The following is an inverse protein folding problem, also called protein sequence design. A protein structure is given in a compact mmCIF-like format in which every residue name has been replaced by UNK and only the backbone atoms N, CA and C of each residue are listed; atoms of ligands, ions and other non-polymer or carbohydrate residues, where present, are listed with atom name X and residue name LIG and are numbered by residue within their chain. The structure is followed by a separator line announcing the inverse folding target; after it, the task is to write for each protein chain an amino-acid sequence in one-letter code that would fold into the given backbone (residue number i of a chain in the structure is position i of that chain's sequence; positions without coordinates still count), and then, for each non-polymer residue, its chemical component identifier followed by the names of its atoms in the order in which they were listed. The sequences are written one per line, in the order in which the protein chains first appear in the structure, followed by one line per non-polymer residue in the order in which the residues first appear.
data_IF_608718589120
#
_entry.id   IF_608718589120
#
_cell.length_a   1.000
_cell.length_b   1.000
_cell.length_c   1.000
_cell.angle_alpha   90.00
_cell.angle_beta   90.00
_cell.angle_gamma   90.00
#
_symmetry.space_group_name_H-M   'P 1'
#
loop_
_entity.id
_entity.type
_entity.pdbx_description
1 polymer ?
#
# COMPACT_ATOMS: atom_id res chain seq x y z
N UNK A 1 -16.72 24.41 -47.60
CA UNK A 1 -17.29 22.86 -47.39
C UNK A 1 -16.62 22.15 -46.70
N UNK A 2 -15.98 21.79 -45.41
CA UNK A 2 -14.83 20.67 -44.95
C UNK A 2 -15.74 19.52 -44.93
N UNK A 3 -14.99 19.01 -45.54
CA UNK A 3 -14.97 17.24 -45.23
C UNK A 3 -14.20 16.40 -43.89
N UNK A 4 -15.00 16.30 -43.13
CA UNK A 4 -14.50 15.72 -41.90
C UNK A 4 -13.75 14.37 -42.48
N UNK A 5 -12.73 13.87 -41.42
CA UNK A 5 -11.98 12.54 -42.11
C UNK A 5 -12.78 11.41 -41.13
N UNK A 6 -13.53 10.47 -41.77
CA UNK A 6 -14.15 9.77 -41.11
C UNK A 6 -12.94 8.29 -41.61
N UNK A 7 -12.45 7.14 -40.18
CA UNK A 7 -11.48 6.02 -40.40
C UNK A 7 -12.06 4.99 -41.29
N UNK A 8 -11.67 4.81 -42.50
CA UNK A 8 -12.07 3.51 -43.37
C UNK A 8 -12.24 2.14 -42.50
N UNK A 9 -11.38 1.89 -41.25
CA UNK A 9 -11.55 1.13 -40.40
C UNK A 9 -12.21 0.73 -39.22
N UNK A 10 -13.31 0.72 -39.02
CA UNK A 10 -14.18 0.59 -37.62
C UNK A 10 -13.88 -0.75 -36.77
N UNK A 11 -13.10 -1.17 -36.01
CA UNK A 11 -13.24 -2.55 -35.63
C UNK A 11 -14.63 -2.89 -34.72
N UNK A 12 -15.24 -3.85 -35.33
CA UNK A 12 -16.56 -4.38 -34.67
C UNK A 12 -15.64 -5.28 -33.56
N UNK A 13 -15.48 -5.15 -32.33
CA UNK A 13 -15.04 -6.40 -31.44
C UNK A 13 -15.99 -6.95 -31.11
N UNK A 14 -16.38 -7.96 -31.64
CA UNK A 14 -17.19 -8.88 -31.20
C UNK A 14 -16.36 -9.98 -30.20
N UNK A 15 -16.02 -9.54 -29.15
CA UNK A 15 -15.88 -11.08 -27.87
C UNK A 15 -16.51 -12.00 -28.49
N UNK A 16 -15.87 -13.25 -28.79
CA UNK A 16 -16.49 -14.49 -28.53
C UNK A 16 -15.98 -15.28 -27.83
N UNK A 17 -15.54 -14.53 -26.53
CA UNK A 17 -15.10 -15.46 -25.59
C UNK A 17 -16.55 -15.36 -24.07
N UNK A 18 -17.32 -16.52 -24.14
CA UNK A 18 -18.77 -16.89 -23.50
C UNK A 18 -18.25 -16.48 -21.78
N UNK A 19 -18.36 -15.26 -20.91
CA UNK A 19 -18.46 -15.35 -19.74
C UNK A 19 -19.02 -16.28 -18.87
N UNK A 20 -18.51 -17.31 -18.22
CA UNK A 20 -19.11 -18.53 -17.71
C UNK A 20 -18.46 -17.81 -16.26
N UNK A 21 -19.93 -17.47 -15.86
CA UNK A 21 -20.13 -17.46 -14.25
C UNK A 21 -19.82 -19.01 -13.59
N UNK A 22 -18.68 -19.01 -13.12
CA UNK A 22 -18.60 -20.38 -12.41
C UNK A 22 -18.93 -20.26 -10.41
N UNK A 23 -20.00 -20.71 -10.04
CA UNK A 23 -20.63 -20.51 -8.42
C UNK A 23 -19.76 -21.55 -7.72
N UNK A 24 -19.32 -21.32 -7.39
CA UNK A 24 -18.13 -21.83 -6.34
C UNK A 24 -18.86 -22.00 -4.98
N UNK A 25 -19.33 -23.60 -4.48
CA UNK A 25 -20.20 -23.87 -3.65
C UNK A 25 -18.99 -24.21 -2.60
N UNK A 26 -18.99 -23.35 -1.87
CA UNK A 26 -18.40 -23.19 -0.06
C UNK A 26 -17.35 -22.26 0.16
N UNK A 27 -17.24 -21.32 -0.57
CA UNK A 27 -15.92 -20.17 -0.42
C UNK A 27 -16.88 -19.36 0.64
N UNK A 28 -18.24 -18.76 0.90
CA UNK A 28 -18.58 -17.89 1.92
C UNK A 28 -19.51 -18.71 2.95
N UNK A 29 -19.00 -19.69 3.73
CA UNK A 29 -19.05 -20.19 5.00
C UNK A 29 -17.96 -19.75 6.07
N UNK A 30 -17.59 -18.56 6.70
CA UNK A 30 -17.39 -17.80 7.30
C UNK A 30 -18.47 -17.67 8.69
N UNK A 31 -19.21 -18.40 9.38
CA UNK A 31 -20.15 -18.01 9.82
C UNK A 31 -20.16 -17.28 11.17
N UNK A 32 -20.62 -15.96 11.24
CA UNK A 32 -21.40 -15.59 12.39
C UNK A 32 -22.65 -15.01 12.02
N UNK A 33 -23.98 -15.89 12.39
CA UNK A 33 -25.40 -15.47 12.04
C UNK A 33 -25.31 -14.75 13.42
N UNK A 34 -26.05 -13.14 13.43
CA UNK A 34 -27.01 -13.16 13.88
C UNK A 34 -28.60 -13.23 13.52
N UNK A 35 -29.42 -13.57 13.50
CA UNK A 35 -30.90 -13.93 13.81
C UNK A 35 -31.12 -12.10 13.60
N UNK A 36 -31.93 -11.83 12.44
CA UNK A 36 -32.91 -11.65 12.34
C UNK A 36 -33.54 -11.18 10.33
N UNK A 37 -34.59 -11.76 9.84
CA UNK A 37 -34.47 -11.72 8.85
C UNK A 37 -35.59 -10.40 8.44
N UNK A 38 -34.89 -9.71 7.67
CA UNK A 38 -35.39 -8.73 6.82
C UNK A 38 -36.06 -8.92 5.62
N UNK A 39 -36.82 -9.15 5.24
CA UNK A 39 -38.02 -9.44 4.43
C UNK A 39 -37.99 -8.56 3.02
N UNK A 40 -38.31 -9.23 2.02
CA UNK A 40 -38.36 -9.03 0.50
C UNK A 40 -38.80 -7.23 0.54
N UNK A 41 -37.90 -6.38 -0.54
CA UNK A 41 -38.59 -5.26 -0.99
C UNK A 41 -37.65 -5.08 -2.56
N UNK A 42 -38.62 -5.34 -3.66
CA UNK A 42 -38.20 -5.00 -4.92
C UNK A 42 -38.08 -3.39 -4.92
N UNK A 43 -37.30 -2.36 -5.18
CA UNK A 43 -37.56 -1.25 -5.85
C UNK A 43 -36.65 -0.34 -6.69
N UNK A 44 -36.38 -0.51 -7.76
CA UNK A 44 -35.38 0.47 -8.71
C UNK A 44 -35.80 2.02 -7.93
N UNK A 45 -33.91 2.40 -8.34
CA UNK A 45 -33.66 4.26 -8.77
C UNK A 45 -32.61 4.01 -7.93
N UNK A 46 -31.56 4.49 -9.56
CA UNK A 46 -30.34 4.80 -9.22
C UNK A 46 -29.86 6.41 -9.01
N UNK A 47 -29.47 6.83 -8.25
CA UNK A 47 -29.54 7.91 -7.69
C UNK A 47 -27.99 8.28 -8.25
N UNK A 48 -27.44 9.63 -8.70
CA UNK A 48 -26.26 9.45 -9.26
C UNK A 48 -25.55 9.88 -7.96
N UNK A 49 -24.28 9.10 -7.99
CA UNK A 49 -23.15 9.32 -6.94
C UNK A 49 -22.46 10.65 -6.74
N UNK A 50 -23.11 10.97 -5.95
CA UNK A 50 -22.32 12.69 -5.25
C UNK A 50 -20.76 12.19 -5.40
N UNK A 51 -19.74 12.75 -5.74
CA UNK A 51 -18.35 12.18 -5.40
C UNK A 51 -18.17 13.67 -4.13
N UNK A 52 -18.56 12.79 -3.31
CA UNK A 52 -17.80 13.51 -1.98
C UNK A 52 -16.59 13.74 -1.49
N UNK A 53 -16.01 15.11 -2.09
CA UNK A 53 -14.34 15.33 -2.28
C UNK A 53 -13.86 14.59 -0.43
N UNK A 54 -13.40 13.40 -0.34
CA UNK A 54 -12.55 13.12 0.93
C UNK A 54 -11.87 14.49 1.09
N UNK A 55 -12.01 15.02 1.20
CA UNK A 55 -10.70 15.82 2.09
C UNK A 55 -10.18 14.71 2.85
N UNK A 56 -9.49 14.12 2.96
CA UNK A 56 -8.25 13.29 3.79
C UNK A 56 -7.37 14.65 4.02
N UNK A 57 -7.65 15.27 5.33
CA UNK A 57 -6.66 15.65 6.47
C UNK A 57 -5.78 14.37 6.49
N UNK A 58 -4.71 14.60 6.21
CA UNK A 58 -3.60 13.76 6.62
C UNK A 58 -3.92 14.02 8.59
N UNK A 59 -4.47 13.02 9.57
CA UNK A 59 -4.31 12.95 10.64
C UNK A 59 -2.22 12.66 10.77
N UNK A 60 -1.83 13.70 11.31
CA UNK A 60 -0.27 13.55 12.08
C UNK A 60 -1.02 12.82 12.99
N UNK A 61 -0.71 11.69 13.25
CA UNK A 61 -0.55 10.47 14.00
C UNK A 61 0.76 11.23 14.83
N UNK A 62 0.66 12.79 15.85
CA UNK A 62 1.74 13.18 16.52
C UNK A 62 2.73 11.65 17.37
N UNK A 63 3.44 11.24 16.44
CA UNK A 63 4.22 10.31 17.45
C UNK A 63 4.73 11.47 18.50
N UNK A 64 4.61 11.44 19.39
CA UNK A 64 5.61 11.88 20.56
C UNK A 64 7.28 12.23 20.14
N UNK A 65 7.59 13.32 20.11
CA UNK A 65 8.86 13.61 19.96
C UNK A 65 9.96 12.91 20.77
N UNK A 66 9.72 12.15 21.57
CA UNK A 66 10.53 11.26 22.41
C UNK A 66 11.05 10.12 21.70
N UNK A 67 9.91 9.50 20.30
CA UNK A 67 10.17 8.38 19.88
C UNK A 67 11.72 8.50 19.18
N UNK A 68 11.38 9.55 18.31
CA UNK A 68 12.67 9.65 17.61
C UNK A 68 14.21 9.99 18.30
N UNK A 69 14.18 10.53 19.70
CA UNK A 69 14.95 10.41 20.76
C UNK A 69 16.17 9.21 21.10
N UNK A 70 17.28 9.40 19.86
CA UNK A 70 18.15 8.61 19.80
C UNK A 70 18.42 7.67 21.19
N UNK A 71 17.41 6.83 21.56
CA UNK A 71 17.64 6.26 22.63
C UNK A 71 18.79 5.31 22.94
N UNK A 72 19.47 3.90 21.80
CA UNK A 72 20.49 3.99 22.14
C UNK A 72 21.68 3.57 20.52
N UNK A 73 23.01 4.49 20.77
CA UNK A 73 23.64 4.21 19.90
C UNK A 73 23.85 2.56 19.02
N UNK A 74 23.54 2.35 17.89
CA UNK A 74 23.48 1.25 17.56
C UNK A 74 25.04 0.89 17.24
N UNK A 75 26.13 -0.16 17.70
CA UNK A 75 27.34 -0.59 17.03
C UNK A 75 27.45 -1.40 16.29
N UNK A 76 27.71 -0.43 15.08
CA UNK A 76 27.88 -1.64 13.52
C UNK A 76 29.45 -2.05 13.74
N UNK A 77 29.54 -3.09 12.98
CA UNK A 77 30.63 -3.66 12.58
C UNK A 77 31.54 -2.88 11.34
N UNK A 78 32.98 -2.57 11.41
CA UNK A 78 33.50 -1.51 10.58
C UNK A 78 33.16 -2.32 9.35
N UNK A 79 33.18 -3.24 8.52
CA UNK A 79 32.20 -3.90 7.59
C UNK A 79 31.08 -3.26 7.33
N UNK A 80 30.05 -3.47 8.05
CA UNK A 80 28.84 -3.16 7.80
C UNK A 80 28.98 -1.95 7.35
N UNK A 81 29.63 -0.47 8.32
CA UNK A 81 30.01 0.67 7.79
C UNK A 81 30.42 1.03 6.27
N UNK A 82 31.40 0.26 6.33
CA UNK A 82 32.45 -0.23 4.87
C UNK A 82 31.37 -0.09 3.73
N UNK A 83 30.12 -1.33 3.82
CA UNK A 83 29.38 -1.49 2.76
C UNK A 83 28.29 -0.32 2.68
N UNK A 84 27.92 0.28 3.94
CA UNK A 84 27.23 1.03 3.70
C UNK A 84 27.52 2.39 3.30
N UNK A 85 28.65 2.78 3.86
CA UNK A 85 29.40 3.87 2.88
C UNK A 85 29.83 3.48 1.20
N UNK A 86 29.91 2.54 0.52
CA UNK A 86 30.36 2.18 -0.61
C UNK A 86 28.95 1.86 -1.24
N UNK A 87 28.00 1.83 -0.66
CA UNK A 87 26.24 2.11 -0.96
C UNK A 87 25.84 3.28 -1.42
N UNK A 88 26.04 3.98 -0.86
CA UNK A 88 26.16 5.75 -0.72
C UNK A 88 26.17 6.24 -2.47
N UNK A 89 26.87 5.32 -3.14
CA UNK A 89 27.03 6.12 -4.89
C UNK A 89 26.03 5.70 -5.71
N UNK A 90 25.32 4.49 -5.23
CA UNK A 90 24.60 4.02 -6.10
C UNK A 90 22.82 3.86 -6.05
N UNK A 91 22.49 4.89 -5.19
CA UNK A 91 21.55 5.35 -4.40
C UNK A 91 20.71 6.68 -4.77
N UNK A 92 20.33 6.71 -5.97
CA UNK A 92 20.20 7.64 -6.65
C UNK A 92 19.14 9.38 -5.65
N UNK A 93 18.51 8.59 -5.09
CA UNK A 93 17.76 9.23 -3.70
C UNK A 93 18.46 10.14 -2.78
N UNK A 94 19.53 9.35 -2.44
CA UNK A 94 20.86 10.06 -1.71
C UNK A 94 21.76 10.74 -2.16
N UNK A 95 22.11 10.68 -4.20
CA UNK A 95 23.12 11.53 -4.91
C UNK A 95 22.84 12.64 -4.33
N UNK A 96 21.31 13.53 -4.29
CA UNK A 96 21.14 14.80 -4.11
C UNK A 96 21.19 15.10 -3.06
N UNK A 97 21.02 14.32 -2.23
CA UNK A 97 21.19 15.26 -0.53
C UNK A 97 22.58 14.66 0.02
N UNK A 98 23.23 15.95 0.08
CA UNK A 98 24.78 15.83 0.43
C UNK A 98 24.63 15.39 1.89
N UNK A 99 23.63 14.94 2.86
CA UNK A 99 23.98 14.38 4.42
C UNK A 99 23.11 14.18 4.08
N UNK A 100 22.68 12.70 3.55
CA UNK A 100 22.03 11.55 3.42
C UNK A 100 22.88 10.74 5.20
N UNK A 101 21.85 10.59 6.08
CA UNK A 101 22.50 9.63 7.36
C UNK A 101 22.69 8.24 7.17
N UNK A 102 23.14 7.39 7.58
CA UNK A 102 23.16 5.92 8.27
C UNK A 102 21.67 5.25 8.68
N UNK A 103 21.13 6.61 9.01
CA UNK A 103 19.67 5.68 9.37
C UNK A 103 18.76 5.77 8.44
N UNK A 104 18.82 7.10 7.61
CA UNK A 104 17.84 6.86 6.39
C UNK A 104 18.30 6.28 5.07
N UNK A 105 19.62 5.24 4.74
CA UNK A 105 20.42 4.54 4.05
C UNK A 105 19.35 3.11 4.50
N UNK A 106 19.46 2.95 6.43
CA UNK A 106 19.00 1.68 6.39
C UNK A 106 17.41 1.68 6.64
N UNK A 107 16.79 2.86 6.57
CA UNK A 107 15.54 2.58 6.41
C UNK A 107 14.73 2.70 5.03
N UNK A 108 15.25 3.04 3.72
CA UNK A 108 15.27 2.86 2.68
C UNK A 108 15.56 1.09 2.26
N UNK A 109 16.93 0.55 3.20
CA UNK A 109 17.27 -0.93 2.60
C UNK A 109 16.04 -1.46 2.99
N UNK A 110 15.58 -1.63 4.22
CA UNK A 110 14.46 -2.08 4.95
C UNK A 110 13.28 -1.70 4.12
N UNK A 111 12.83 -0.44 3.95
CA UNK A 111 11.31 -0.48 3.07
C UNK A 111 11.78 -1.33 1.45
N UNK A 112 12.85 -1.08 0.54
CA UNK A 112 12.84 -1.88 -0.37
C UNK A 112 12.62 -3.59 -0.21
N UNK A 113 13.47 -4.19 0.50
CA UNK A 113 13.80 -5.82 1.58
C UNK A 113 11.95 -5.71 1.26
N UNK A 114 11.36 -5.18 2.51
CA UNK A 114 9.92 -5.29 3.03
C UNK A 114 8.82 -5.29 1.56
N UNK A 115 9.25 -4.69 0.62
CA UNK A 115 8.61 -4.40 -0.67
C UNK A 115 8.54 -5.38 -1.73
N UNK A 116 9.71 -5.66 -2.13
CA UNK A 116 10.71 -6.15 -3.09
C UNK A 116 10.08 -7.50 -2.99
N UNK A 117 10.90 -8.13 -1.61
CA UNK A 117 11.39 -9.76 -1.19
C UNK A 117 9.89 -10.17 -0.54
N UNK A 118 9.49 -9.52 0.61
CA UNK A 118 8.07 -9.89 1.24
C UNK A 118 6.91 -10.45 0.53
N UNK A 119 6.06 -11.45 0.63
CA UNK A 119 5.05 -11.62 -0.02
C UNK A 119 3.91 -10.85 0.85
N UNK A 120 3.08 -10.93 0.63
CA UNK A 120 1.76 -9.63 1.23
C UNK A 120 1.31 -10.11 2.65
N UNK A 121 1.04 -11.73 2.92
CA UNK A 121 1.23 -12.12 4.19
C UNK A 121 2.48 -11.66 4.86
N UNK A 122 3.69 -11.98 4.68
CA UNK A 122 5.08 -11.36 5.22
C UNK A 122 4.78 -10.20 5.54
N UNK A 123 4.48 -9.57 4.63
CA UNK A 123 4.47 -7.80 4.81
C UNK A 123 3.51 -7.56 5.69
N UNK A 124 2.53 -7.69 5.96
CA UNK A 124 0.96 -7.70 6.60
C UNK A 124 1.67 -7.68 8.04
N UNK A 125 1.98 -9.10 8.31
CA UNK A 125 2.60 -9.32 9.47
C UNK A 125 3.89 -8.34 10.03
N UNK A 126 4.77 -8.47 9.31
CA UNK A 126 5.77 -7.07 9.39
C UNK A 126 5.47 -5.98 9.90
N UNK A 127 4.28 -5.67 9.40
CA UNK A 127 3.83 -4.07 9.84
C UNK A 127 3.12 -3.80 10.75
N UNK A 128 2.02 -4.98 11.18
CA UNK A 128 1.03 -5.17 12.19
C UNK A 128 2.31 -5.37 13.81
N UNK A 129 3.52 -6.09 13.34
CA UNK A 129 4.48 -6.41 14.67
C UNK A 129 5.03 -4.99 14.89
N UNK A 130 5.35 -4.37 13.24
CA UNK A 130 6.19 -3.09 13.78
C UNK A 130 5.15 -2.33 14.56
N UNK A 131 3.94 -2.17 14.37
CA UNK A 131 2.91 -1.08 14.70
C UNK A 131 2.83 -1.46 16.69
N UNK A 132 3.16 -2.34 16.84
CA UNK A 132 2.84 -3.33 18.28
C UNK A 132 3.69 -2.84 18.92
N UNK A 133 5.29 -3.25 18.21
CA UNK A 133 6.25 -3.20 18.89
C UNK A 133 6.15 -1.27 19.10
N UNK A 134 6.18 -0.68 18.30
CA UNK A 134 6.14 0.46 18.31
C UNK A 134 5.19 1.54 19.47
N UNK A 135 3.71 0.75 19.38
CA UNK A 135 2.82 1.51 20.82
C UNK A 135 3.54 0.98 22.12
N UNK A 136 4.25 0.28 21.80
CA UNK A 136 4.45 -0.61 23.48
C UNK A 136 6.12 0.31 23.91
N UNK A 137 6.52 1.14 22.99
CA UNK A 137 8.18 1.96 23.15
C UNK A 137 7.41 3.28 23.60
N UNK A 138 6.12 3.56 23.39
CA UNK A 138 5.65 5.28 23.26
C UNK A 138 5.14 5.01 25.26
N UNK A 139 5.36 4.06 25.62
CA UNK A 139 5.23 3.77 27.14
C UNK A 139 6.23 4.05 27.73
#
# INVERSE_FOLDING_TARGET
MSKEFEPLIVRKQKSSLQEKSVNIKGTNDFGRTPTQSVMDTKQNNLNPFIIEEIKETPAKKEVSDTFFKATKTAKLSPDVLLRLSTLRPFIEELENEEKSTINDMVRLLVENYTNTRLSNRQREGYNQMYQHLFENSKK
#
